data_IF_591627741834
#
_entry.id   IF_591627741834
#
_cell.length_a   1.000
_cell.length_b   1.000
_cell.length_c   1.000
_cell.angle_alpha   90.00
_cell.angle_beta   90.00
_cell.angle_gamma   90.00
#
_symmetry.space_group_name_H-M   'P 1'
#
loop_
_entity.id
_entity.type
_entity.pdbx_description
1 polymer ?
#
# COMPACT_ATOMS: atom_id res chain seq x y z
N UNK A 1 7.47 -4.21 -9.90
CA UNK A 1 6.51 -4.14 -8.42
C UNK A 1 6.12 -5.58 -9.22
N UNK A 2 6.04 -6.99 -8.35
CA UNK A 2 5.02 -8.20 -8.28
C UNK A 2 4.96 -7.85 -6.92
N UNK A 3 3.17 -8.73 -7.45
CA UNK A 3 2.56 -9.27 -6.53
C UNK A 3 2.33 -10.66 -6.06
N UNK A 4 2.24 -11.38 -4.86
CA UNK A 4 2.05 -12.61 -4.59
C UNK A 4 1.23 -12.97 -3.33
N UNK A 5 0.27 -13.74 -3.51
CA UNK A 5 -0.73 -14.29 -2.50
C UNK A 5 0.04 -14.44 -1.13
N UNK A 6 -0.41 -14.33 0.03
CA UNK A 6 0.45 -14.33 1.33
C UNK A 6 0.90 -16.40 1.22
N UNK A 7 -0.04 -17.32 0.96
CA UNK A 7 0.17 -18.80 1.33
C UNK A 7 1.25 -19.05 -0.24
N UNK A 8 1.80 -18.40 -1.42
CA UNK A 8 2.74 -18.39 -2.26
C UNK A 8 4.18 -18.03 -1.47
N UNK A 9 4.00 -16.99 -1.46
CA UNK A 9 4.74 -16.39 -0.82
C UNK A 9 5.21 -16.88 0.96
N UNK A 10 4.53 -17.46 1.64
CA UNK A 10 5.07 -17.95 3.05
C UNK A 10 5.63 -19.79 2.71
N UNK A 11 4.84 -20.20 1.48
CA UNK A 11 5.54 -21.12 0.39
C UNK A 11 7.05 -21.38 0.20
N UNK A 12 7.06 -20.56 -0.76
CA UNK A 12 8.52 -20.04 -0.92
C UNK A 12 9.79 -19.72 -0.16
N UNK A 13 8.82 -18.85 1.10
CA UNK A 13 10.34 -18.11 2.42
C UNK A 13 10.55 -19.61 2.94
N UNK A 14 9.33 -20.62 3.47
CA UNK A 14 9.56 -21.90 3.98
C UNK A 14 10.94 -23.07 3.50
N UNK A 15 10.49 -23.12 1.91
CA UNK A 15 11.97 -23.83 0.80
C UNK A 15 13.15 -23.32 0.99
N UNK A 16 12.90 -21.96 1.41
CA UNK A 16 14.17 -20.91 1.49
C UNK A 16 14.81 -21.04 2.49
N UNK A 17 13.62 -21.09 3.59
CA UNK A 17 14.65 -21.24 4.97
C UNK A 17 14.98 -22.58 4.87
N UNK A 18 14.33 -23.96 4.77
CA UNK A 18 14.85 -25.08 4.74
C UNK A 18 16.32 -25.56 3.85
N UNK A 19 16.39 -24.69 2.95
CA UNK A 19 17.63 -24.96 2.19
C UNK A 19 18.26 -23.72 2.84
N UNK A 20 18.21 -23.02 3.22
CA UNK A 20 19.30 -22.37 4.16
C UNK A 20 19.82 -22.96 5.27
N UNK A 21 18.95 -23.63 5.98
CA UNK A 21 19.06 -24.32 7.06
C UNK A 21 19.67 -25.83 7.22
N UNK A 22 19.58 -26.63 5.59
CA UNK A 22 20.34 -27.66 5.66
C UNK A 22 21.67 -27.30 5.37
N UNK A 23 22.19 -26.38 4.38
CA UNK A 23 23.22 -25.78 3.84
C UNK A 23 24.16 -25.24 5.50
N UNK A 24 23.70 -24.40 5.86
CA UNK A 24 23.86 -24.13 7.18
C UNK A 24 24.64 -25.33 8.02
N UNK A 25 23.94 -26.15 8.35
CA UNK A 25 24.07 -27.36 9.24
C UNK A 25 25.34 -28.44 8.74
N UNK A 26 25.58 -28.09 6.96
CA UNK A 26 26.06 -29.15 6.64
C UNK A 26 27.52 -28.56 6.93
N UNK A 27 27.80 -26.62 6.81
CA UNK A 27 29.05 -25.93 6.60
C UNK A 27 29.78 -26.53 8.44
N UNK A 28 28.52 -26.08 9.07
CA UNK A 28 28.55 -26.16 10.34
C UNK A 28 29.42 -27.65 11.12
N UNK A 29 28.78 -28.87 10.67
CA UNK A 29 29.41 -30.11 10.60
C UNK A 29 30.60 -30.58 10.14
N UNK A 30 30.98 -29.98 8.61
CA UNK A 30 32.51 -30.12 8.21
C UNK A 30 33.32 -29.47 9.31
N UNK A 31 32.59 -28.01 9.06
CA UNK A 31 33.91 -27.45 10.10
C UNK A 31 34.10 -27.80 11.45
N UNK A 32 33.37 -27.93 12.44
CA UNK A 32 33.51 -28.59 13.42
C UNK A 32 33.88 -29.97 13.57
N UNK A 33 33.65 -31.25 12.59
CA UNK A 33 34.79 -32.11 12.54
C UNK A 33 36.12 -31.87 12.12
N UNK A 34 36.44 -31.39 11.06
CA UNK A 34 37.86 -30.77 10.87
C UNK A 34 38.84 -30.61 12.12
N UNK A 35 37.90 -30.45 13.23
CA UNK A 35 38.56 -29.29 14.47
C UNK A 35 39.27 -30.59 15.35
N UNK A 36 39.31 -31.58 15.35
CA UNK A 36 39.54 -33.20 16.11
C UNK A 36 39.54 -32.68 17.56
N UNK A 37 38.97 -32.30 18.33
CA UNK A 37 38.72 -32.95 19.42
C UNK A 37 37.43 -33.17 20.15
N UNK A 38 37.31 -34.28 20.98
CA UNK A 38 36.56 -35.19 21.91
C UNK A 38 35.51 -34.18 22.49
N UNK A 39 35.29 -32.80 23.02
CA UNK A 39 34.68 -31.89 23.47
C UNK A 39 33.08 -32.04 22.13
N UNK A 40 33.35 -32.35 21.34
CA UNK A 40 32.51 -31.84 19.70
C UNK A 40 30.82 -32.32 20.13
N UNK A 41 30.67 -32.97 20.85
CA UNK A 41 28.88 -33.36 21.36
C UNK A 41 28.39 -32.14 21.86
N UNK A 42 28.41 -31.81 23.06
CA UNK A 42 27.33 -30.54 23.15
C UNK A 42 28.12 -28.98 22.47
N UNK A 43 29.32 -29.04 22.17
CA UNK A 43 29.63 -27.36 20.96
C UNK A 43 28.70 -27.56 19.92
N UNK A 44 28.63 -28.79 19.28
CA UNK A 44 28.19 -29.40 17.77
C UNK A 44 26.39 -29.36 17.94
N UNK A 45 26.01 -29.62 19.16
CA UNK A 45 24.76 -29.75 19.67
C UNK A 45 24.22 -27.88 19.99
N UNK A 46 24.99 -27.27 20.77
CA UNK A 46 24.99 -26.10 21.05
C UNK A 46 25.30 -24.73 19.78
N UNK A 47 25.94 -25.12 18.68
CA UNK A 47 26.03 -24.63 17.14
C UNK A 47 24.91 -24.85 16.57
N UNK A 48 24.43 -25.89 16.12
CA UNK A 48 23.26 -26.51 15.58
C UNK A 48 22.11 -25.48 15.92
N UNK A 49 21.75 -25.42 17.66
CA UNK A 49 20.64 -24.88 18.07
C UNK A 49 20.70 -23.74 17.66
N UNK A 50 21.64 -22.92 17.79
CA UNK A 50 21.83 -21.54 17.59
C UNK A 50 21.98 -20.82 15.98
N UNK A 51 21.97 -21.98 15.09
CA UNK A 51 21.47 -22.20 13.66
C UNK A 51 20.19 -22.17 13.57
N UNK A 52 19.50 -22.92 14.02
CA UNK A 52 18.50 -23.33 14.21
C UNK A 52 17.45 -21.85 14.48
N UNK A 53 17.80 -21.39 15.80
CA UNK A 53 17.19 -20.51 16.13
C UNK A 53 17.29 -18.78 15.38
N UNK A 54 18.57 -18.49 14.73
CA UNK A 54 19.45 -17.83 13.67
C UNK A 54 18.31 -17.80 12.56
N UNK A 55 17.79 -18.97 11.73
CA UNK A 55 17.34 -19.12 10.86
C UNK A 55 15.71 -18.90 11.09
N UNK A 56 15.12 -19.27 11.96
CA UNK A 56 13.82 -19.43 12.48
C UNK A 56 13.82 -17.39 12.98
N UNK A 57 14.47 -16.76 13.32
CA UNK A 57 14.58 -15.32 13.53
C UNK A 57 14.79 -14.91 12.54
N UNK A 58 15.38 -15.35 11.51
CA UNK A 58 15.47 -14.56 9.82
C UNK A 58 14.10 -14.89 9.16
N UNK A 59 13.72 -16.20 9.17
CA UNK A 59 12.35 -16.08 8.50
C UNK A 59 11.17 -15.29 9.16
N UNK A 60 11.16 -15.16 10.49
CA UNK A 60 10.53 -13.78 10.98
C UNK A 60 10.99 -12.31 10.39
N UNK A 61 12.08 -11.80 10.10
CA UNK A 61 12.44 -10.82 9.87
C UNK A 61 12.37 -10.28 8.96
N UNK A 62 12.16 -11.64 7.49
CA UNK A 62 12.00 -11.47 5.91
C UNK A 62 10.48 -11.34 6.05
N UNK A 63 9.33 -12.07 6.68
CA UNK A 63 8.56 -12.10 6.84
C UNK A 63 7.32 -10.86 6.89
N UNK A 64 8.20 -9.94 8.06
CA UNK A 64 7.93 -8.97 8.89
C UNK A 64 8.04 -7.80 7.66
N UNK A 65 9.02 -7.66 6.96
CA UNK A 65 10.02 -6.56 6.00
C UNK A 65 8.87 -6.70 4.53
N UNK A 66 8.63 -7.70 4.30
CA UNK A 66 7.46 -7.63 2.92
C UNK A 66 6.11 -6.38 3.55
N UNK A 67 5.63 -5.76 2.85
CA UNK A 67 4.89 -4.95 3.08
C UNK A 67 3.18 -6.03 2.56
N UNK A 68 2.48 -5.52 2.72
CA UNK A 68 1.16 -6.01 2.89
C UNK A 68 0.17 -5.43 2.55
N UNK A 69 -0.89 -6.01 1.39
CA UNK A 69 -2.24 -4.97 0.74
C UNK A 69 -3.16 -6.15 1.14
N UNK A 70 -4.44 -5.46 1.41
CA UNK A 70 -5.70 -6.45 1.06
C UNK A 70 -6.50 -6.37 0.10
N UNK A 71 -7.81 -6.84 0.45
CA UNK A 71 -8.54 -6.99 -0.85
C UNK A 71 -9.34 -5.57 -0.81
N UNK A 72 -9.05 -5.46 -2.11
CA UNK A 72 -9.66 -3.98 -2.70
C UNK A 72 -8.72 -2.69 -2.93
N UNK A 73 -8.02 -2.92 -1.80
CA UNK A 73 -6.26 -1.90 -1.51
C UNK A 73 -6.11 -2.03 -3.32
N UNK A 74 -5.56 -0.40 -3.79
CA UNK A 74 -5.38 -0.03 -4.77
C UNK A 74 -3.53 -0.11 -4.62
N UNK A 75 -2.31 -0.64 -5.08
CA UNK A 75 -0.91 -0.75 -5.43
C UNK A 75 -0.89 0.12 -6.78
N UNK A 76 -0.16 1.17 -6.55
CA UNK A 76 -0.24 2.47 -7.06
C UNK A 76 1.53 2.17 -7.39
N UNK A 77 2.05 2.23 -8.86
CA UNK A 77 3.81 2.08 -8.99
C UNK A 77 3.71 3.19 -10.20
N UNK A 78 4.63 3.51 -10.30
CA UNK A 78 5.11 4.76 -11.36
C UNK A 78 4.86 4.01 -12.93
N UNK A 79 4.35 2.90 -13.33
CA UNK A 79 4.18 2.28 -14.67
C UNK A 79 2.76 1.66 -14.57
N UNK A 80 2.29 1.58 -13.53
CA UNK A 80 0.91 0.37 -13.62
C UNK A 80 0.17 0.42 -12.06
N UNK A 81 -0.77 0.39 -12.30
CA UNK A 81 -1.65 0.40 -11.02
C UNK A 81 -2.20 -0.64 -11.44
N UNK A 82 -2.56 -1.67 -10.01
CA UNK A 82 -2.89 -2.72 -10.12
C UNK A 82 -3.78 -2.88 -8.21
N UNK A 83 -5.06 -3.48 -8.76
CA UNK A 83 -6.16 -4.20 -8.22
C UNK A 83 -6.30 -4.80 -6.92
N UNK A 84 -5.89 -5.20 -5.64
CA UNK A 84 -5.68 -6.55 -4.99
C UNK A 84 -7.50 -6.89 -4.89
N UNK A 85 -7.02 -8.34 -5.72
CA UNK A 85 -8.68 -8.96 -5.86
C UNK A 85 -8.86 -10.40 -5.02
N UNK A 86 -7.82 -10.61 -3.61
CA UNK A 86 -7.96 -11.60 -2.84
C UNK A 86 -7.81 -10.62 -1.46
N UNK A 87 -8.09 -11.56 -0.48
CA UNK A 87 -7.85 -11.22 1.06
C UNK A 87 -6.72 -10.81 1.34
N UNK A 88 -5.51 -10.98 1.19
CA UNK A 88 -4.01 -10.64 1.96
C UNK A 88 -3.42 -11.14 0.83
N UNK A 89 -2.64 -9.88 0.53
CA UNK A 89 -1.35 -10.64 -0.48
C UNK A 89 0.01 -9.87 -0.50
N UNK A 90 1.15 -9.73 -0.62
CA UNK A 90 2.61 -9.02 -0.68
C UNK A 90 2.81 -8.85 -1.88
N UNK A 91 3.52 -7.66 -1.45
CA UNK A 91 4.10 -6.76 -2.84
C UNK A 91 5.59 -6.50 -2.26
N UNK A 92 6.34 -6.51 -3.21
CA UNK A 92 7.58 -6.11 -3.88
C UNK A 92 7.81 -5.09 -5.13
N UNK A 93 8.63 -4.59 -4.61
CA UNK A 93 9.30 -3.77 -5.92
C UNK A 93 10.87 -3.27 -5.75
N UNK A 94 11.20 -2.42 -6.64
CA UNK A 94 12.65 -2.11 -6.57
C UNK A 94 12.30 -0.47 -6.66
N UNK A 95 11.00 -0.47 -7.23
CA UNK A 95 10.46 1.70 -7.24
C UNK A 95 9.68 1.80 -6.17
N UNK A 96 9.60 3.21 -5.39
CA UNK A 96 8.58 3.24 -4.44
C UNK A 96 7.12 2.67 -5.01
N UNK A 97 6.20 1.92 -4.27
CA UNK A 97 5.07 1.77 -4.55
C UNK A 97 4.06 2.28 -3.33
N UNK A 98 2.79 2.77 -3.38
CA UNK A 98 2.22 3.26 -2.59
C UNK A 98 1.31 2.75 -2.88
N UNK A 99 0.33 2.41 -1.28
CA UNK A 99 -1.17 2.30 -1.59
C UNK A 99 -2.33 2.93 -1.14
N UNK A 100 -3.50 2.82 -2.04
CA UNK A 100 -4.24 3.33 -1.62
C UNK A 100 -5.29 2.58 -0.79
N UNK A 101 -6.31 2.78 -0.11
CA UNK A 101 -7.22 1.87 1.12
C UNK A 101 -8.27 1.79 0.06
N UNK A 102 -9.13 0.94 0.62
CA UNK A 102 -10.33 0.65 -0.10
C UNK A 102 -11.32 2.00 -0.11
N UNK A 103 -11.44 2.24 1.56
CA UNK A 103 -12.03 3.02 1.88
C UNK A 103 -11.84 4.41 1.17
N UNK A 104 -10.86 4.79 0.88
CA UNK A 104 -10.76 6.59 -0.18
C UNK A 104 -10.50 6.20 -1.29
N UNK A 105 -10.44 5.15 -2.19
CA UNK A 105 -11.21 4.60 -3.74
C UNK A 105 -12.51 5.24 -4.22
N UNK A 106 -13.70 5.56 -3.12
CA UNK A 106 -14.86 5.77 -3.16
C UNK A 106 -15.04 7.44 -3.51
N UNK A 107 -16.14 7.92 -4.41
CA UNK A 107 -16.28 9.12 -4.32
C UNK A 107 -16.44 9.92 -3.66
N UNK A 108 -15.54 10.84 -3.38
CA UNK A 108 -15.33 12.10 -2.67
C UNK A 108 -16.64 13.03 -2.79
N UNK A 109 -17.33 13.83 -1.82
CA UNK A 109 -17.70 14.63 -1.66
C UNK A 109 -17.12 16.09 -1.34
N UNK A 110 -17.58 16.65 -2.16
CA UNK A 110 -16.67 18.77 -1.43
C UNK A 110 -18.04 19.44 -1.77
N UNK A 111 -18.00 20.61 -1.07
CA UNK A 111 -19.24 21.66 -1.86
C UNK A 111 -18.20 22.68 -2.66
N UNK A 112 -18.95 22.73 -4.11
CA UNK A 112 -18.58 23.53 -4.81
C UNK A 112 -20.13 24.64 -5.95
N UNK A 113 -19.83 25.35 -5.64
CA UNK A 113 -20.94 25.97 -6.61
C UNK A 113 -22.53 26.35 -5.78
N UNK A 114 -22.75 26.45 -4.22
CA UNK A 114 -23.78 25.98 -3.73
C UNK A 114 -24.07 24.70 -3.40
N UNK A 115 -23.71 24.09 -4.07
CA UNK A 115 -23.95 22.48 -4.41
C UNK A 115 -23.01 21.44 -3.54
N UNK A 116 -23.27 20.05 -3.39
CA UNK A 116 -22.20 19.21 -3.44
C UNK A 116 -21.57 17.83 -4.54
N UNK A 117 -20.35 18.08 -4.67
CA UNK A 117 -19.83 17.91 -6.14
C UNK A 117 -19.24 16.37 -5.72
N UNK A 118 -19.55 15.50 -6.12
CA UNK A 118 -18.91 14.02 -5.71
C UNK A 118 -18.14 14.23 -6.84
N UNK A 119 -17.23 13.92 -6.65
CA UNK A 119 -15.36 13.50 -7.39
C UNK A 119 -15.02 12.12 -7.52
N UNK A 120 -14.79 11.48 -8.40
CA UNK A 120 -14.30 9.91 -8.53
C UNK A 120 -13.20 9.99 -9.23
N UNK A 121 -12.31 9.85 -9.13
CA UNK A 121 -11.32 9.38 -9.72
C UNK A 121 -11.18 8.12 -10.35
N UNK A 122 -10.85 8.55 -11.55
CA UNK A 122 -10.65 7.17 -12.89
C UNK A 122 -9.28 6.85 -13.08
N UNK A 123 -8.32 7.45 -12.79
CA UNK A 123 -6.89 7.45 -12.82
C UNK A 123 -5.91 7.92 -12.04
N UNK A 124 -5.29 7.02 -11.61
CA UNK A 124 -4.42 7.06 -10.13
C UNK A 124 -2.32 7.65 -10.31
N UNK A 125 -2.75 7.89 -11.86
CA UNK A 125 -1.27 8.27 -12.30
C UNK A 125 -0.73 9.31 -11.67
N UNK A 126 -1.43 10.41 -11.58
CA UNK A 126 -1.30 12.08 -11.08
C UNK A 126 -1.07 12.16 -9.47
N UNK A 127 -1.91 10.90 -9.16
CA UNK A 127 -1.98 10.50 -7.41
C UNK A 127 -0.47 10.18 -6.78
N UNK A 128 -0.12 9.26 -7.78
CA UNK A 128 1.31 8.66 -7.79
C UNK A 128 2.48 9.81 -8.01
N UNK A 129 2.62 10.74 -8.43
CA UNK A 129 3.11 11.48 -9.21
C UNK A 129 3.33 12.48 -8.18
N UNK A 130 2.22 13.01 -7.69
CA UNK A 130 2.15 13.67 -6.60
C UNK A 130 2.47 13.45 -5.41
N UNK A 131 2.57 11.72 -5.02
CA UNK A 131 2.71 11.39 -3.75
C UNK A 131 4.52 11.43 -3.67
N UNK A 132 5.24 11.04 -4.93
CA UNK A 132 6.59 10.85 -5.05
C UNK A 132 6.90 12.10 -5.09
N UNK A 133 6.61 12.97 -4.97
CA UNK A 133 6.77 14.50 -5.01
C UNK A 133 7.00 15.60 -3.38
N UNK A 134 5.64 14.95 -2.92
CA UNK A 134 5.39 15.30 -1.49
C UNK A 134 5.02 14.50 -0.60
N UNK A 135 5.97 14.31 0.26
CA UNK A 135 5.99 13.29 1.45
C UNK A 135 5.00 13.51 2.65
N UNK A 136 4.12 14.34 2.73
CA UNK A 136 3.47 15.03 3.70
C UNK A 136 1.74 13.89 3.55
N UNK A 137 1.79 13.69 2.39
CA UNK A 137 0.46 12.58 2.00
C UNK A 137 0.45 11.18 2.19
N UNK A 138 2.05 11.02 2.38
CA UNK A 138 2.19 9.76 2.41
C UNK A 138 2.59 9.08 3.96
N UNK A 139 1.42 8.57 4.28
CA UNK A 139 1.64 8.09 5.92
C UNK A 139 2.43 6.51 5.93
N UNK A 140 2.72 6.76 7.29
CA UNK A 140 4.21 5.91 7.51
C UNK A 140 3.93 4.27 7.11
N UNK A 141 2.70 3.85 6.88
CA UNK A 141 2.74 2.64 6.07
C UNK A 141 3.25 2.56 4.75
N UNK A 142 3.77 3.81 3.93
CA UNK A 142 3.24 3.83 2.20
C UNK A 142 1.55 3.95 1.69
N UNK A 143 0.94 4.01 2.50
CA UNK A 143 -0.49 4.73 2.15
C UNK A 143 -0.35 5.74 1.68
N UNK A 144 -1.33 6.13 0.35
CA UNK A 144 -1.93 7.55 0.26
C UNK A 144 -2.69 8.15 1.24
N UNK A 145 -2.74 9.39 1.50
CA UNK A 145 -3.87 10.13 1.91
C UNK A 145 -5.33 10.67 0.72
N UNK A 146 -5.76 10.06 0.60
CA UNK A 146 -6.64 10.37 -0.91
C UNK A 146 -7.17 11.86 0.06
N UNK A 147 -7.59 11.99 1.22
CA UNK A 147 -8.29 13.81 1.42
C UNK A 147 -7.39 14.55 1.36
N UNK A 148 -6.37 14.61 1.49
CA UNK A 148 -5.28 15.43 1.49
C UNK A 148 -4.74 15.95 0.01
N UNK A 149 -4.95 14.99 -0.70
CA UNK A 149 -4.56 15.00 -1.98
C UNK A 149 -5.53 15.83 -3.19
N UNK A 150 -7.35 15.78 -2.57
CA UNK A 150 -8.03 16.25 -2.81
C UNK A 150 -8.05 17.63 -2.30
N UNK A 151 -7.73 18.11 -1.16
CA UNK A 151 -7.64 19.06 -0.64
C UNK A 151 -6.44 20.35 -0.95
N UNK A 152 -5.68 19.18 -1.45
CA UNK A 152 -4.26 20.39 -2.23
C UNK A 152 -4.43 20.50 -3.72
N UNK A 153 -5.30 19.95 -4.37
CA UNK A 153 -4.91 19.86 -6.25
C UNK A 153 -6.65 19.63 -6.34
N UNK A 154 -7.38 19.63 -5.68
CA UNK A 154 -9.16 19.42 -6.73
C UNK A 154 -9.92 20.77 -5.79
N UNK A 155 -9.55 20.99 -4.65
CA UNK A 155 -10.55 22.19 -4.23
C UNK A 155 -9.92 23.33 -4.71
N UNK A 156 -8.95 23.62 -4.46
CA UNK A 156 -8.55 24.89 -5.02
C UNK A 156 -8.65 25.23 -6.59
N UNK A 157 -9.09 24.52 -7.50
CA UNK A 157 -9.60 24.38 -8.39
C UNK A 157 -11.17 24.52 -8.62
N UNK A 158 -11.82 23.66 -7.72
CA UNK A 158 -12.96 23.95 -7.07
C UNK A 158 -13.36 25.39 -7.16
N UNK A 159 -12.55 26.12 -6.14
CA UNK A 159 -12.70 27.44 -5.61
C UNK A 159 -12.65 28.61 -6.63
N UNK A 160 -11.99 28.13 -7.69
CA UNK A 160 -11.57 29.16 -8.60
C UNK A 160 -13.59 29.02 -9.65
N UNK A 161 -13.53 27.98 -9.78
CA UNK A 161 -15.39 27.85 -10.07
C UNK A 161 -16.10 28.36 -9.71
N UNK A 162 -15.92 28.26 -7.88
CA UNK A 162 -17.38 29.43 -7.82
C UNK A 162 -17.17 30.98 -7.58
N UNK A 163 -15.75 31.24 -7.87
CA UNK A 163 -15.37 32.68 -8.09
C UNK A 163 -15.41 33.36 -9.55
N UNK A 164 -16.38 31.85 -10.14
CA UNK A 164 -16.66 32.61 -11.96
C UNK A 164 -15.18 32.50 -12.79
N UNK A 165 -14.39 32.23 -12.05
CA UNK A 165 -12.77 32.33 -12.99
C UNK A 165 -12.19 31.65 -13.87
N UNK A 166 -13.37 30.26 -13.96
CA UNK A 166 -13.05 29.14 -14.34
C UNK A 166 -13.90 28.70 -14.85
N UNK A 167 -14.23 28.03 -15.94
CA UNK A 167 -15.58 27.03 -16.18
C UNK A 167 -15.47 25.26 -16.01
N UNK A 168 -16.50 24.89 -16.37
CA UNK A 168 -16.72 23.30 -16.07
C UNK A 168 -15.75 22.91 -16.98
N UNK A 169 -15.59 23.54 -18.34
CA UNK A 169 -15.16 22.50 -19.02
C UNK A 169 -13.58 22.50 -19.24
N UNK A 170 -13.30 23.68 -18.58
CA UNK A 170 -11.35 24.25 -17.90
C UNK A 170 -11.17 23.70 -17.06
N UNK A 171 -12.22 23.11 -16.02
CA UNK A 171 -11.91 22.58 -14.66
C UNK A 171 -11.62 21.05 -15.06
N UNK A 172 -12.88 20.28 -15.82
CA UNK A 172 -12.81 19.10 -16.54
C UNK A 172 -11.24 18.61 -17.74
N UNK A 173 -10.81 19.93 -17.94
CA UNK A 173 -9.68 19.76 -18.98
C UNK A 173 -8.17 20.25 -18.02
N UNK A 174 -8.06 21.02 -16.93
CA UNK A 174 -7.14 20.85 -16.26
C UNK A 174 -7.33 19.62 -15.22
N UNK A 175 -8.41 18.79 -14.80
CA UNK A 175 -8.29 17.07 -14.08
C UNK A 175 -8.71 16.41 -14.83
N UNK A 176 -8.22 16.00 -15.93
CA UNK A 176 -9.34 15.11 -16.93
C UNK A 176 -9.37 13.50 -16.01
N UNK A 177 -8.66 13.63 -14.82
CA UNK A 177 -8.32 12.26 -14.48
C UNK A 177 -9.44 11.89 -13.38
N UNK A 178 -10.11 12.64 -13.16
CA UNK A 178 -11.28 13.16 -12.42
C UNK A 178 -13.09 13.33 -13.26
N UNK A 179 -13.89 12.60 -12.62
CA UNK A 179 -15.09 12.69 -12.86
C UNK A 179 -15.85 13.52 -12.04
N UNK A 180 -16.26 14.88 -12.21
CA UNK A 180 -17.40 15.28 -11.21
C UNK A 180 -19.02 15.68 -11.48
N UNK A 181 -19.41 15.21 -10.56
CA UNK A 181 -21.26 15.08 -10.37
C UNK A 181 -21.45 16.08 -9.70
N UNK A 182 -21.95 16.98 -10.06
CA UNK A 182 -22.85 18.21 -9.41
C UNK A 182 -24.49 17.58 -8.53
N UNK A 183 -24.64 17.33 -7.47
CA UNK A 183 -25.47 17.08 -6.65
C UNK A 183 -26.12 18.12 -6.25
N UNK A 184 -27.60 18.38 -6.86
CA UNK A 184 -27.94 20.02 -6.29
C UNK A 184 -28.79 19.45 -4.87
N UNK A 185 -28.64 20.17 -3.57
CA UNK A 185 -28.82 19.81 -2.73
C UNK A 185 -30.21 19.70 -2.14
N UNK A 186 -31.14 18.55 -2.31
CA UNK A 186 -32.03 18.39 -1.67
C UNK A 186 -32.11 19.25 -0.26
N UNK A 187 -32.76 20.74 -0.10
CA UNK A 187 -33.49 21.01 1.16
C UNK A 187 -33.83 19.80 1.81
N UNK A 188 -33.67 18.97 2.82
CA UNK A 188 -34.86 18.50 4.12
C UNK A 188 -35.55 19.65 4.36
N UNK A 189 -37.08 19.95 3.27
CA UNK A 189 -37.68 20.45 3.40
C UNK A 189 -38.29 20.15 4.81
N UNK A 190 -37.98 20.83 5.94
CA UNK A 190 -38.61 21.00 7.25
C UNK A 190 -39.77 19.95 7.49
N UNK A 191 -39.84 18.97 7.66
CA UNK A 191 -41.08 18.79 8.56
C UNK A 191 -41.75 19.55 9.00
N UNK A 192 -42.36 20.40 8.51
CA UNK A 192 -43.31 21.39 9.31
C UNK A 192 -44.67 20.50 10.64
N UNK A 193 -43.96 20.44 11.64
CA UNK A 193 -44.36 19.68 12.85
C UNK A 193 -45.49 20.75 13.12
N UNK A 194 -46.60 19.99 11.97
CA UNK A 194 -48.27 19.88 12.29
C UNK A 194 -48.79 20.07 13.64
N UNK A 195 -49.55 20.64 14.19
CA UNK A 195 -49.69 21.00 15.72
C UNK A 195 -50.87 19.61 16.36
#
# INVERSE_FOLDING_TARGET
>A
MIVVSEGWFQTGLILLMCLLLAGSLIIVRRKLRRSKKQVAGKKEAAATFLTCVMVVTLYFAISLSFPRAFYADLLLSESKTQLITRESMRYMSFSPVFKLYVIERGPIIRPAQEMSVSIETNDYTPLYTYAKKYEHIVRSDQSIDMQAYVDAVIVPELAKLDDESLTLTELKTALPHHTFTFIENMDVEGGDGDE
#
